data_IF_079866162700
#
_entry.id   IF_079866162700
#
_cell.length_a   1.000
_cell.length_b   1.000
_cell.length_c   1.000
_cell.angle_alpha   90.00
_cell.angle_beta   90.00
_cell.angle_gamma   90.00
#
_symmetry.space_group_name_H-M   'P 1'
#
loop_
_entity.id
_entity.type
_entity.pdbx_description
1 polymer ?
#
# COMPACT_ATOMS: atom_id res chain seq x y z
N UNK A 1 -14.59 -8.60 2.27
CA UNK A 1 -13.79 -9.27 0.44
C UNK A 1 -12.76 -10.36 1.56
N UNK A 2 -11.94 -11.32 1.38
CA UNK A 2 -11.50 -11.95 1.82
C UNK A 2 -10.24 -12.21 0.56
N UNK A 3 -9.11 -11.98 1.31
CA UNK A 3 -7.75 -12.20 0.14
C UNK A 3 -7.58 -13.97 0.10
N UNK A 4 -7.68 -14.44 -1.26
CA UNK A 4 -7.60 -15.54 -1.38
C UNK A 4 -6.04 -15.39 -1.93
N UNK A 5 -4.88 -16.48 -1.33
CA UNK A 5 -3.49 -16.33 -1.67
C UNK A 5 -3.50 -17.91 -2.56
N UNK A 6 -3.07 -17.63 -3.32
CA UNK A 6 -2.44 -18.16 -4.75
C UNK A 6 -0.94 -18.58 -5.25
N UNK A 7 -0.73 -19.76 -5.31
CA UNK A 7 1.13 -19.66 -5.71
C UNK A 7 0.95 -20.10 -7.05
N UNK A 8 1.66 -19.48 -7.83
CA UNK A 8 2.25 -19.82 -9.34
C UNK A 8 3.58 -20.84 -8.82
N UNK A 9 3.73 -21.54 -9.54
CA UNK A 9 5.08 -22.63 -9.87
C UNK A 9 5.05 -22.73 -11.12
N UNK A 10 6.11 -22.37 -11.68
CA UNK A 10 6.59 -22.01 -12.38
C UNK A 10 7.08 -23.42 -13.26
N UNK A 11 6.39 -24.30 -14.25
CA UNK A 11 6.86 -25.25 -14.93
C UNK A 11 7.58 -25.42 -16.27
N UNK A 12 7.52 -24.71 -16.88
CA UNK A 12 8.34 -24.44 -18.44
C UNK A 12 7.87 -22.87 -18.53
N UNK A 13 9.30 -23.06 -19.14
CA UNK A 13 9.65 -20.82 -20.08
C UNK A 13 9.98 -21.51 -20.76
N UNK A 14 9.03 -21.15 -22.41
CA UNK A 14 9.71 -20.64 -23.37
C UNK A 14 9.70 -19.73 -24.10
N UNK A 15 9.59 -19.23 -25.44
CA UNK A 15 9.58 -17.96 -25.98
C UNK A 15 8.39 -17.19 -25.91
N UNK A 16 7.21 -18.38 -26.07
CA UNK A 16 6.08 -18.27 -26.78
C UNK A 16 5.15 -17.78 -25.60
N UNK A 17 5.58 -19.00 -24.39
CA UNK A 17 4.41 -19.59 -23.51
C UNK A 17 5.61 -20.11 -22.29
N UNK A 18 4.49 -19.38 -21.25
CA UNK A 18 4.92 -19.89 -20.22
C UNK A 18 3.83 -20.68 -18.86
N UNK A 19 3.98 -22.43 -18.91
CA UNK A 19 3.36 -23.18 -17.90
C UNK A 19 3.46 -23.04 -16.30
N UNK A 20 1.96 -22.66 -15.57
CA UNK A 20 2.09 -22.40 -14.19
C UNK A 20 1.34 -23.79 -13.81
N UNK A 21 1.99 -24.00 -12.82
CA UNK A 21 0.91 -25.08 -11.76
C UNK A 21 0.53 -24.20 -10.81
N UNK A 22 -0.40 -23.60 -10.53
CA UNK A 22 -1.30 -22.88 -9.83
C UNK A 22 -2.34 -23.50 -8.68
N UNK A 23 -2.10 -23.22 -7.14
CA UNK A 23 -2.79 -23.64 -5.98
C UNK A 23 -3.13 -22.83 -5.26
N UNK A 24 -4.02 -23.02 -4.39
CA UNK A 24 -4.26 -22.23 -3.11
C UNK A 24 -4.25 -23.81 -1.99
N UNK A 25 -5.00 -23.39 -1.08
CA UNK A 25 -4.91 -24.53 0.14
C UNK A 25 -5.62 -25.66 -0.08
N UNK A 26 -6.81 -25.80 -0.92
CA UNK A 26 -7.70 -26.57 -1.39
C UNK A 26 -8.07 -26.97 -2.46
N UNK A 27 -7.08 -26.18 -3.45
CA UNK A 27 -7.28 -27.05 -5.04
C UNK A 27 -5.98 -26.21 -5.89
N UNK A 28 -5.83 -27.29 -7.23
CA UNK A 28 -4.99 -26.85 -7.86
C UNK A 28 -5.04 -27.00 -9.38
N UNK A 29 -4.32 -26.21 -10.38
CA UNK A 29 -4.88 -26.14 -11.82
C UNK A 29 -3.39 -26.00 -12.53
N UNK A 30 -3.23 -25.99 -14.00
CA UNK A 30 -1.81 -25.72 -14.48
C UNK A 30 -3.01 -24.43 -15.67
N UNK A 31 -1.80 -23.41 -15.50
CA UNK A 31 -2.27 -22.36 -16.58
C UNK A 31 -1.02 -22.02 -17.41
N UNK A 32 -1.72 -21.65 -18.48
CA UNK A 32 -0.97 -21.26 -19.85
C UNK A 32 -0.82 -20.26 -20.00
N UNK A 33 0.01 -19.38 -20.29
CA UNK A 33 0.03 -18.03 -20.41
C UNK A 33 1.01 -17.58 -21.35
N UNK A 34 0.58 -17.34 -22.50
CA UNK A 34 0.87 -16.56 -23.82
C UNK A 34 1.30 -15.63 -23.89
N UNK A 35 3.05 -15.36 -24.27
CA UNK A 35 3.68 -14.05 -23.98
C UNK A 35 3.72 -12.79 -24.72
N UNK A 36 2.79 -13.37 -26.35
CA UNK A 36 2.58 -12.09 -27.31
C UNK A 36 1.79 -11.91 -26.73
N UNK A 37 0.46 -12.13 -26.59
CA UNK A 37 -0.56 -11.15 -26.21
C UNK A 37 -0.99 -11.34 -24.67
N UNK A 38 -0.59 -12.17 -24.41
CA UNK A 38 -0.96 -12.20 -22.50
C UNK A 38 -2.19 -13.21 -22.23
N UNK A 39 -2.80 -13.82 -23.06
CA UNK A 39 -3.65 -14.64 -23.00
C UNK A 39 -3.31 -15.43 -22.07
N UNK A 40 -4.21 -16.13 -21.26
CA UNK A 40 -4.20 -17.38 -20.22
C UNK A 40 -5.41 -18.49 -20.52
N UNK A 41 -4.71 -19.55 -20.65
CA UNK A 41 -6.27 -20.81 -20.69
C UNK A 41 -5.66 -21.55 -19.50
N UNK A 42 -6.40 -22.60 -19.25
CA UNK A 42 -6.21 -23.42 -17.97
C UNK A 42 -6.37 -24.90 -18.46
N UNK A 43 -6.02 -26.01 -17.86
CA UNK A 43 -6.02 -26.78 -17.95
C UNK A 43 -7.61 -27.90 -17.56
N UNK A 44 -7.82 -27.00 -16.64
CA UNK A 44 -9.53 -27.78 -16.36
C UNK A 44 -10.14 -26.15 -15.46
N UNK A 45 -11.56 -26.13 -15.91
CA UNK A 45 -12.70 -25.68 -15.15
C UNK A 45 -13.21 -26.12 -13.71
N UNK A 46 -12.50 -24.87 -12.85
CA UNK A 46 -12.65 -25.11 -11.52
C UNK A 46 -12.68 -23.56 -10.69
N UNK A 47 -13.08 -23.75 -9.44
CA UNK A 47 -12.80 -22.51 -8.70
C UNK A 47 -12.29 -21.62 -8.58
N UNK A 48 -10.80 -22.30 -8.51
CA UNK A 48 -9.17 -21.33 -8.92
C UNK A 48 -9.31 -21.03 -9.98
N UNK A 49 -9.60 -21.46 -11.19
CA UNK A 49 -9.36 -21.04 -12.90
C UNK A 49 -10.55 -19.99 -12.41
N UNK A 50 -11.81 -19.86 -12.06
CA UNK A 50 -12.56 -18.69 -12.11
C UNK A 50 -11.95 -17.25 -11.37
N UNK A 51 -11.76 -17.71 -10.26
CA UNK A 51 -10.65 -16.56 -9.53
C UNK A 51 -9.49 -16.13 -10.27
N UNK A 52 -9.02 -16.58 -10.39
CA UNK A 52 -7.42 -16.31 -11.40
C UNK A 52 -8.60 -15.77 -12.49
N UNK A 53 -9.31 -15.80 -13.44
CA UNK A 53 -9.74 -15.50 -14.59
C UNK A 53 -10.42 -14.24 -14.39
N UNK A 54 -10.85 -14.23 -12.97
CA UNK A 54 -11.58 -12.74 -12.92
C UNK A 54 -10.82 -11.99 -12.68
N UNK A 55 -9.33 -11.73 -11.84
CA UNK A 55 -8.27 -11.14 -11.89
C UNK A 55 -7.30 -11.26 -12.81
N UNK A 56 -7.22 -11.67 -13.81
CA UNK A 56 -6.66 -12.11 -14.70
C UNK A 56 -5.50 -10.54 -15.44
N UNK A 57 -6.07 -9.16 -15.05
CA UNK A 57 -5.14 -8.07 -15.38
C UNK A 57 -3.85 -8.30 -14.23
N UNK A 58 -4.42 -8.54 -12.95
CA UNK A 58 -3.37 -8.62 -11.96
C UNK A 58 -2.49 -9.27 -12.36
N UNK A 59 -3.12 -10.91 -12.47
CA UNK A 59 -2.18 -11.97 -13.11
C UNK A 59 -1.10 -11.85 -14.12
N UNK A 60 -1.74 -11.42 -15.31
CA UNK A 60 -0.83 -10.67 -16.39
C UNK A 60 0.19 -9.78 -15.98
N UNK A 61 0.13 -8.57 -15.48
CA UNK A 61 1.06 -7.78 -14.88
C UNK A 61 2.05 -8.48 -13.91
N UNK A 62 2.01 -9.44 -12.96
CA UNK A 62 2.38 -10.57 -12.10
C UNK A 62 3.70 -11.35 -12.95
N UNK A 63 3.28 -12.18 -13.77
CA UNK A 63 3.94 -12.86 -14.81
C UNK A 63 5.05 -11.85 -15.99
N UNK A 64 4.31 -10.75 -16.14
CA UNK A 64 5.37 -10.03 -16.83
C UNK A 64 6.16 -9.32 -16.02
N UNK A 65 6.05 -9.09 -15.36
CA UNK A 65 7.54 -8.48 -14.07
C UNK A 65 8.08 -9.51 -14.18
N UNK A 66 7.28 -10.70 -13.40
CA UNK A 66 8.65 -11.90 -13.75
C UNK A 66 9.33 -12.48 -14.85
N UNK A 67 8.37 -12.30 -15.97
CA UNK A 67 9.54 -12.31 -17.26
C UNK A 67 10.52 -11.03 -17.70
N UNK A 68 10.56 -10.15 -16.97
CA UNK A 68 11.38 -9.12 -16.90
C UNK A 68 12.68 -9.46 -15.82
N UNK A 69 12.12 -10.17 -15.10
CA UNK A 69 13.34 -9.96 -13.64
C UNK A 69 14.28 -12.23 -13.74
N UNK A 70 13.95 -12.46 -15.40
CA UNK A 70 14.82 -13.33 -15.76
C UNK A 70 13.59 -14.59 -14.43
N UNK A 71 12.25 -14.64 -15.13
CA UNK A 71 11.42 -15.60 -15.27
C UNK A 71 12.06 -17.54 -15.13
N UNK A 72 12.51 -18.42 -14.51
CA UNK A 72 12.89 -19.64 -14.47
C UNK A 72 12.12 -20.26 -14.08
N UNK A 73 12.47 -21.66 -14.30
CA UNK A 73 11.61 -23.05 -14.27
C UNK A 73 11.97 -23.29 -12.63
N UNK A 74 11.21 -23.85 -11.57
CA UNK A 74 11.27 -24.30 -10.31
C UNK A 74 10.88 -22.70 -9.43
N UNK A 75 11.08 -21.67 -10.38
CA UNK A 75 10.19 -20.83 -9.61
C UNK A 75 8.61 -20.72 -8.76
N UNK A 76 8.89 -20.10 -7.55
CA UNK A 76 7.47 -20.03 -7.17
C UNK A 76 7.17 -18.41 -6.82
N UNK A 77 5.96 -18.22 -7.52
CA UNK A 77 5.73 -16.65 -7.20
C UNK A 77 4.32 -16.57 -6.04
N UNK A 78 4.00 -16.41 -5.43
CA UNK A 78 2.92 -16.11 -4.36
C UNK A 78 1.95 -14.61 -4.51
N UNK A 79 1.25 -14.72 -5.23
CA UNK A 79 -0.20 -13.87 -5.11
C UNK A 79 -1.36 -13.90 -4.42
N UNK A 80 -2.04 -12.95 -4.30
CA UNK A 80 -2.87 -12.40 -3.35
C UNK A 80 -4.14 -12.11 -4.22
N UNK A 81 -5.20 -12.50 -4.61
CA UNK A 81 -6.67 -11.95 -5.24
C UNK A 81 -7.28 -11.99 -4.00
N UNK A 82 -8.32 -10.71 -4.18
CA UNK A 82 -8.94 -10.16 -3.47
C UNK A 82 -10.53 -10.23 -4.75
N UNK A 83 -11.74 -10.86 -3.99
CA UNK A 83 -12.67 -11.44 -5.28
C UNK A 83 -13.43 -9.69 -5.07
N UNK A 84 -13.62 -9.31 -6.14
CA UNK A 84 -14.26 -7.81 -6.13
C UNK A 84 -13.66 -6.37 -6.20
N UNK A 85 -12.38 -7.01 -5.75
CA UNK A 85 -11.49 -6.01 -5.57
C UNK A 85 -10.69 -5.00 -7.00
N UNK A 86 -11.17 -3.76 -6.40
CA UNK A 86 -10.94 -3.15 -8.14
C UNK A 86 -9.37 -1.97 -7.45
N UNK A 87 -8.94 -2.29 -8.57
CA UNK A 87 -7.22 -1.47 -8.11
C UNK A 87 -7.93 -0.42 -8.23
N UNK A 88 -6.74 0.54 -7.47
CA UNK A 88 -6.79 2.14 -7.47
C UNK A 88 -6.41 2.55 -8.55
N UNK A 89 -7.57 3.10 -9.74
CA UNK A 89 -6.79 3.59 -10.71
C UNK A 89 -6.83 5.48 -11.04
N UNK A 90 -5.53 6.32 -11.51
CA UNK A 90 -5.27 7.50 -11.13
C UNK A 90 -6.93 8.17 -11.32
N UNK A 91 -8.22 7.63 -11.84
CA UNK A 91 -9.64 8.51 -11.56
C UNK A 91 -9.99 8.38 -10.70
N UNK A 92 -9.48 7.66 -9.62
CA UNK A 92 -9.83 7.43 -8.29
C UNK A 92 -9.31 8.47 -6.88
N UNK A 93 -8.23 8.96 -7.76
CA UNK A 93 -7.56 10.23 -7.13
C UNK A 93 -8.58 11.43 -6.38
N UNK A 94 -9.03 11.53 -7.96
CA UNK A 94 -10.13 12.62 -7.69
C UNK A 94 -11.40 12.53 -6.56
N UNK A 95 -11.42 11.27 -6.31
CA UNK A 95 -12.73 11.30 -5.07
C UNK A 95 -11.98 10.98 -3.61
N UNK A 96 -12.98 10.42 -2.73
CA UNK A 96 -12.72 9.89 -1.52
C UNK A 96 -12.56 8.38 -1.62
N UNK A 97 -11.01 7.92 -1.20
CA UNK A 97 -11.13 6.68 -1.36
C UNK A 97 -10.87 6.05 0.07
N UNK A 98 -12.16 5.15 0.82
CA UNK A 98 -12.17 4.81 1.94
C UNK A 98 -11.65 3.23 1.88
N UNK A 99 -11.40 2.87 2.92
CA UNK A 99 -11.11 1.76 3.63
C UNK A 99 -11.55 1.65 5.09
N UNK A 100 -12.81 1.00 4.92
CA UNK A 100 -13.26 0.06 6.30
C UNK A 100 -13.22 -0.86 6.74
N UNK A 101 -12.95 -0.73 7.85
CA UNK A 101 -12.51 -2.21 8.73
C UNK A 101 -13.43 -2.16 10.17
N UNK A 102 -14.36 -1.86 10.46
CA UNK A 102 -15.58 -1.46 11.46
C UNK A 102 -15.94 -3.08 11.51
N UNK A 103 -16.27 -3.40 10.72
CA UNK A 103 -17.02 -5.14 10.84
C UNK A 103 -15.87 -5.99 10.68
N UNK A 104 -14.19 -5.82 10.79
CA UNK A 104 -13.50 -6.48 10.41
C UNK A 104 -13.24 -7.43 9.09
N UNK A 105 -14.04 -6.75 8.05
CA UNK A 105 -14.17 -7.32 6.89
C UNK A 105 -13.17 -5.80 6.06
N UNK A 106 -12.59 -6.46 5.14
CA UNK A 106 -11.60 -5.57 4.14
C UNK A 106 -13.16 -4.32 3.32
N UNK A 107 -13.55 -3.47 3.29
CA UNK A 107 -14.07 -3.19 2.27
C UNK A 107 -13.86 -1.81 1.88
N UNK A 108 -13.23 -1.30 0.43
CA UNK A 108 -12.74 -0.31 -0.29
C UNK A 108 -13.56 0.24 -0.89
N UNK A 109 -14.05 1.34 -1.21
CA UNK A 109 -14.88 2.08 -1.88
C UNK A 109 -14.43 3.52 -2.34
N UNK A 110 -14.99 4.07 -3.41
CA UNK A 110 -14.77 5.52 -4.00
C UNK A 110 -15.74 6.13 -3.96
N UNK A 111 -15.72 7.82 -2.96
CA UNK A 111 -17.34 8.52 -3.47
C UNK A 111 -16.50 10.10 -3.59
N UNK A 112 -17.99 10.97 -3.97
CA UNK A 112 -17.81 12.05 -4.49
C UNK A 112 -17.67 12.67 -3.39
N UNK A 113 -18.79 12.40 -2.18
CA UNK A 113 -18.45 13.58 -1.21
C UNK A 113 -17.78 12.40 -0.01
N UNK A 114 -17.12 13.08 1.15
CA UNK A 114 -16.49 13.23 1.96
C UNK A 114 -17.25 12.62 3.61
N UNK A 115 -17.01 12.04 4.21
CA UNK A 115 -17.74 11.39 5.59
C UNK A 115 -17.71 13.03 6.49
N UNK A 116 -18.42 12.78 6.88
CA UNK A 116 -18.92 14.24 7.64
C UNK A 116 -18.50 13.75 9.49
N UNK A 117 -18.01 14.79 9.99
CA UNK A 117 -17.71 14.76 11.85
C UNK A 117 -16.72 13.51 12.11
N UNK A 118 -15.95 13.99 10.88
CA UNK A 118 -14.48 13.36 10.74
C UNK A 118 -13.15 13.97 11.41
N UNK A 119 -12.23 13.42 12.48
CA UNK A 119 -10.87 13.67 13.00
C UNK A 119 -10.45 13.68 11.79
N UNK A 120 -9.40 14.64 11.45
CA UNK A 120 -8.69 14.91 9.75
C UNK A 120 -7.21 14.42 10.78
N UNK A 121 -6.33 14.06 9.79
CA UNK A 121 -4.58 14.15 9.66
C UNK A 121 -4.77 14.75 8.52
N UNK A 122 -3.58 15.70 8.43
CA UNK A 122 -2.30 16.54 7.51
C UNK A 122 -1.27 16.21 7.86
N UNK A 123 -0.45 15.89 6.65
CA UNK A 123 1.19 15.02 7.05
C UNK A 123 1.82 15.07 5.69
N UNK A 124 3.32 15.45 6.06
CA UNK A 124 3.86 15.13 5.26
C UNK A 124 5.03 14.90 5.60
N UNK A 125 6.41 14.17 4.54
CA UNK A 125 7.90 13.70 4.28
C UNK A 125 8.75 14.21 3.71
N UNK A 126 9.56 14.93 4.54
CA UNK A 126 11.10 15.07 4.02
C UNK A 126 12.23 14.19 3.96
N UNK A 127 12.96 14.23 3.33
CA UNK A 127 14.50 13.57 2.64
C UNK A 127 15.14 14.58 1.91
N UNK A 128 16.51 14.95 2.96
CA UNK A 128 17.68 15.74 2.48
C UNK A 128 18.94 14.40 2.03
N UNK A 129 19.01 14.43 0.33
CA UNK A 129 19.87 12.81 0.54
C UNK A 129 21.54 13.40 0.57
N UNK A 130 22.02 14.99 0.22
CA UNK A 130 23.18 15.13 0.99
C UNK A 130 23.72 15.32 2.41
N UNK A 131 22.58 15.72 3.21
CA UNK A 131 23.20 15.69 4.79
C UNK A 131 22.51 14.19 4.98
N UNK A 132 21.63 12.98 4.51
CA UNK A 132 20.95 12.30 4.90
C UNK A 132 20.72 12.16 6.32
N UNK A 133 19.58 13.53 6.25
CA UNK A 133 18.28 13.93 7.02
C UNK A 133 17.36 13.85 6.48
N UNK A 134 16.19 13.48 7.37
CA UNK A 134 15.18 13.59 7.30
C UNK A 134 14.22 13.79 8.29
N UNK A 135 12.57 14.08 7.55
CA UNK A 135 11.83 14.51 8.87
C UNK A 135 10.51 14.74 8.50
N UNK A 136 9.55 14.49 9.27
CA UNK A 136 7.55 14.54 8.89
C UNK A 136 7.54 15.35 9.82
N UNK A 137 6.06 16.46 9.30
CA UNK A 137 5.54 17.40 10.17
C UNK A 137 4.02 16.94 9.66
N UNK A 138 3.18 17.13 11.13
CA UNK A 138 1.74 17.22 10.37
C UNK A 138 1.01 17.78 11.18
N UNK A 139 -0.10 17.51 11.53
CA UNK A 139 -1.34 18.41 12.53
C UNK A 139 -2.50 17.23 12.46
N UNK A 140 -3.08 16.88 13.49
CA UNK A 140 -4.62 16.08 13.60
C UNK A 140 -5.83 17.48 13.94
N UNK A 141 -6.97 17.43 13.32
CA UNK A 141 -7.55 17.97 13.44
C UNK A 141 -8.93 17.49 14.15
N UNK A 142 -9.39 17.74 15.00
CA UNK A 142 -10.60 17.46 15.46
C UNK A 142 -12.27 17.87 14.76
N UNK A 143 -13.16 16.99 14.98
CA UNK A 143 -14.67 17.96 14.23
C UNK A 143 -15.02 19.54 14.54
N UNK A 144 -14.44 20.02 15.72
CA UNK A 144 -14.52 20.90 16.18
C UNK A 144 -13.44 22.27 16.18
N UNK A 145 -12.64 21.71 15.27
CA UNK A 145 -11.62 22.69 14.94
C UNK A 145 -10.46 22.53 15.20
N UNK A 146 -10.52 21.94 16.65
CA UNK A 146 -8.75 21.60 17.23
C UNK A 146 -8.10 21.25 16.64
N UNK A 147 -6.62 21.51 16.64
CA UNK A 147 -5.40 21.59 15.84
C UNK A 147 -4.65 20.91 16.97
N UNK A 148 -3.76 19.88 16.83
CA UNK A 148 -2.43 19.05 17.41
C UNK A 148 -1.27 18.87 16.43
N UNK A 149 -0.55 19.73 16.54
CA UNK A 149 0.54 19.47 15.56
C UNK A 149 1.77 18.51 16.34
N UNK A 150 2.38 17.90 15.48
CA UNK A 150 3.47 17.36 15.58
C UNK A 150 4.19 17.27 14.63
N UNK A 151 5.87 16.87 14.70
CA UNK A 151 6.78 16.55 13.59
C UNK A 151 8.18 16.15 14.06
N UNK A 152 9.09 15.17 13.97
CA UNK A 152 10.15 14.57 14.25
C UNK A 152 11.05 14.23 13.29
N UNK A 153 12.33 14.52 13.52
CA UNK A 153 13.87 14.27 12.80
C UNK A 153 14.52 12.97 13.19
N UNK A 154 14.97 12.86 12.33
CA UNK A 154 16.02 11.15 12.10
C UNK A 154 17.27 11.67 10.89
N UNK A 155 18.41 10.36 11.19
CA UNK A 155 19.07 10.34 10.40
C UNK A 155 18.68 9.09 9.68
N UNK A 156 18.95 9.58 7.82
CA UNK A 156 18.63 8.24 6.94
C UNK A 156 17.23 8.42 6.67
N UNK A 157 17.05 7.69 5.82
CA UNK A 157 15.60 7.17 5.71
C UNK A 157 14.91 6.91 4.12
N UNK A 158 13.91 7.96 3.70
CA UNK A 158 13.71 8.17 2.18
C UNK A 158 12.43 8.98 2.69
N UNK A 159 11.90 10.03 1.23
CA UNK A 159 10.57 10.94 1.46
C UNK A 159 9.48 9.59 1.73
N UNK A 160 9.15 8.93 0.86
CA UNK A 160 8.00 8.14 0.85
C UNK A 160 7.93 7.47 2.43
N UNK A 161 9.27 7.00 2.99
CA UNK A 161 9.45 6.45 3.98
C UNK A 161 8.41 7.69 5.73
N UNK A 162 9.15 9.18 5.12
CA UNK A 162 8.74 9.63 5.95
C UNK A 162 7.62 10.43 6.18
N UNK A 163 6.84 10.22 4.99
CA UNK A 163 5.34 10.33 4.57
C UNK A 163 4.46 9.33 5.27
N UNK A 164 5.17 8.01 5.19
CA UNK A 164 4.47 6.98 6.24
C UNK A 164 4.65 6.95 7.68
N UNK A 165 5.50 7.54 8.04
CA UNK A 165 5.46 7.74 9.59
C UNK A 165 4.90 8.81 9.68
N UNK A 166 4.91 9.70 9.13
CA UNK A 166 3.91 11.55 9.27
C UNK A 166 2.42 11.10 9.65
N UNK A 167 1.96 10.18 8.49
CA UNK A 167 0.52 9.56 8.81
C UNK A 167 0.26 8.21 9.74
N UNK A 168 1.22 7.35 10.31
CA UNK A 168 1.07 6.82 11.17
C UNK A 168 1.21 7.28 12.66
N UNK A 169 1.94 8.28 13.11
CA UNK A 169 2.02 9.33 14.17
C UNK A 169 0.31 10.02 14.07
N UNK A 170 -0.02 10.78 12.92
CA UNK A 170 -1.14 10.81 12.91
C UNK A 170 -2.41 9.67 13.44
N UNK A 171 -2.51 8.58 13.07
CA UNK A 171 -2.96 7.52 13.13
C UNK A 171 -2.49 7.14 14.47
N UNK A 172 -1.64 6.85 15.36
CA UNK A 172 -1.74 6.86 16.44
C UNK A 172 -1.80 7.82 17.68
N UNK A 173 -2.17 9.39 17.52
CA UNK A 173 -3.01 10.43 18.11
C UNK A 173 -4.01 10.09 18.37
N UNK A 174 -4.71 9.70 17.12
CA UNK A 174 -6.46 9.25 17.00
C UNK A 174 -6.58 8.04 16.83
N UNK A 175 -6.13 6.77 18.05
CA UNK A 175 -6.15 5.45 18.01
C UNK A 175 -7.22 5.51 18.74
N UNK A 176 -7.73 6.21 19.45
CA UNK A 176 -9.60 5.98 20.02
C UNK A 176 -10.29 6.56 19.07
N UNK A 177 -10.22 7.13 17.59
CA UNK A 177 -11.24 7.12 17.09
C UNK A 177 -11.41 6.71 15.54
N UNK A 178 -12.69 6.06 15.52
CA UNK A 178 -13.38 5.21 14.48
C UNK A 178 -13.34 5.73 12.85
N UNK A 179 -14.12 7.13 13.29
CA UNK A 179 -14.01 7.53 11.53
C UNK A 179 -12.39 8.82 11.14
N UNK A 180 -11.34 8.92 10.85
CA UNK A 180 -10.69 9.23 10.40
C UNK A 180 -10.42 9.33 8.80
N UNK A 181 -10.27 10.86 8.41
CA UNK A 181 -9.54 11.13 7.13
C UNK A 181 -8.33 11.33 7.29
N UNK A 182 -7.51 11.04 6.40
CA UNK A 182 -5.89 11.82 5.82
C UNK A 182 -6.28 12.00 4.75
N UNK A 183 -5.67 13.33 4.86
CA UNK A 183 -5.08 14.61 3.63
C UNK A 183 -3.90 14.09 3.97
N UNK A 184 -3.19 13.68 2.21
CA UNK A 184 -1.80 13.89 1.62
C UNK A 184 -1.70 13.98 0.38
N UNK A 185 -0.50 14.08 -0.33
CA UNK A 185 -0.46 14.32 -1.46
C UNK A 185 0.29 12.87 -1.65
N UNK A 186 0.79 11.55 -1.15
CA UNK A 186 1.65 10.59 -0.97
C UNK A 186 0.47 9.32 -1.55
N UNK A 187 0.06 9.55 -3.26
CA UNK A 187 0.05 8.35 -3.82
C UNK A 187 0.38 6.79 -3.36
N UNK A 188 1.96 6.95 -3.32
CA UNK A 188 2.24 5.86 -2.57
C UNK A 188 1.86 5.00 -0.89
N UNK A 189 1.36 6.10 0.08
CA UNK A 189 1.00 5.76 1.46
C UNK A 189 -0.80 5.01 0.99
N UNK A 190 -1.18 6.07 0.16
CA UNK A 190 -2.39 5.46 -0.05
C UNK A 190 -2.72 4.35 -0.92
N UNK A 191 -1.73 4.00 -1.78
CA UNK A 191 -1.83 3.08 -2.42
C UNK A 191 -1.46 1.79 -1.95
N UNK A 192 -0.42 1.79 -0.78
CA UNK A 192 0.26 0.77 0.36
C UNK A 192 -0.80 0.72 0.95
N UNK A 193 -1.33 1.61 1.92
CA UNK A 193 -2.38 1.68 2.81
C UNK A 193 -3.98 -0.04 2.23
N UNK A 194 -3.85 0.94 1.33
CA UNK A 194 -5.07 0.71 0.61
C UNK A 194 -5.20 -1.10 -0.29
N UNK A 195 -4.01 -1.00 -1.10
CA UNK A 195 -3.87 -2.32 -1.61
C UNK A 195 -3.04 -2.86 -1.20
N UNK A 196 -1.66 -2.41 -1.04
CA UNK A 196 -0.20 -3.47 -1.00
C UNK A 196 -0.38 -4.62 0.67
N UNK A 197 -0.57 -3.54 1.33
CA UNK A 197 -0.55 -4.49 2.82
C UNK A 197 -1.58 -5.58 3.00
N UNK A 198 -2.49 -5.45 2.18
CA UNK A 198 -3.58 -6.52 2.27
C UNK A 198 -2.63 -7.80 1.70
N UNK A 199 -2.18 -7.48 0.67
CA UNK A 199 -1.12 -8.54 -0.42
C UNK A 199 -0.04 -9.23 0.69
N UNK A 200 1.00 -8.47 1.37
CA UNK A 200 1.69 -8.70 2.00
C UNK A 200 1.70 -9.26 3.03
N UNK A 201 0.69 -9.16 4.25
CA UNK A 201 -0.28 -9.33 5.28
C UNK A 201 -0.22 -10.94 5.00
N UNK A 202 -1.15 -11.09 3.96
CA UNK A 202 -1.45 -12.47 3.56
C UNK A 202 0.14 -13.66 3.30
N UNK A 203 1.10 -12.89 2.12
CA UNK A 203 2.22 -13.36 1.87
C UNK A 203 3.62 -13.14 3.10
N UNK A 204 3.29 -13.07 4.19
CA UNK A 204 3.94 -12.92 5.64
C UNK A 204 5.20 -11.86 5.23
N UNK A 205 4.60 -10.99 4.68
CA UNK A 205 5.33 -9.38 4.42
C UNK A 205 6.11 -9.95 4.05
N UNK A 206 6.45 -10.58 2.82
CA UNK A 206 7.11 -10.32 1.77
C UNK A 206 6.52 -9.98 0.43
N UNK A 207 7.58 -9.40 -0.59
CA UNK A 207 6.62 -9.59 -2.19
C UNK A 207 6.50 -10.66 -2.33
N UNK A 208 5.92 -10.53 -3.88
CA UNK A 208 5.59 -11.81 -4.98
C UNK A 208 6.26 -12.73 -5.17
N UNK A 209 8.28 -12.08 -5.04
CA UNK A 209 9.06 -12.86 -5.33
C UNK A 209 9.62 -12.99 -4.19
N UNK A 210 8.98 -13.01 -2.85
CA UNK A 210 10.00 -13.85 -1.80
C UNK A 210 10.73 -13.00 -1.03
N UNK A 211 11.03 -11.46 -1.60
CA UNK A 211 11.80 -10.75 -0.90
C UNK A 211 11.35 -10.09 0.12
N UNK A 212 11.71 -9.54 1.40
CA UNK A 212 11.24 -9.37 2.43
C UNK A 212 10.86 -7.30 1.84
N UNK A 213 9.63 -7.04 2.23
CA UNK A 213 8.65 -5.71 2.07
C UNK A 213 9.96 -4.75 2.85
N UNK A 214 10.51 -3.65 1.88
CA UNK A 214 11.04 -2.58 2.70
C UNK A 214 10.09 -1.81 3.38
N UNK A 215 10.57 -1.63 4.95
CA UNK A 215 9.73 -1.03 5.81
C UNK A 215 8.64 -1.90 6.29
N UNK A 216 8.84 -3.47 6.58
CA UNK A 216 7.49 -3.94 6.34
C UNK A 216 6.84 -3.73 7.87
N UNK A 217 7.65 -3.12 9.16
CA UNK A 217 7.33 -2.92 10.41
C UNK A 217 6.92 -1.95 10.63
N UNK A 218 6.65 -0.59 9.67
CA UNK A 218 5.94 0.73 9.82
C UNK A 218 4.68 0.82 9.25
N UNK A 219 4.69 -0.53 8.08
CA UNK A 219 3.41 -0.83 7.45
C UNK A 219 2.81 -1.47 7.98
N UNK A 220 3.09 -2.63 8.83
CA UNK A 220 2.33 -3.24 9.68
C UNK A 220 1.76 -2.44 10.73
N UNK A 221 2.47 -1.39 11.47
CA UNK A 221 2.03 -0.61 12.40
C UNK A 221 0.92 0.33 12.05
N UNK A 222 0.82 0.94 10.56
CA UNK A 222 0.13 1.83 10.08
C UNK A 222 -1.55 1.10 9.48
N UNK A 223 -1.10 -0.18 9.28
CA UNK A 223 -1.87 -1.01 8.73
C UNK A 223 -3.26 -1.91 10.51
N UNK A 224 -2.11 -1.56 11.16
CA UNK A 224 -2.85 -2.05 12.25
C UNK A 224 -3.34 -0.99 13.11
N UNK A 225 -2.95 0.40 12.96
CA UNK A 225 -3.92 1.52 13.70
C UNK A 225 -5.04 1.33 12.55
N UNK A 226 -4.96 1.16 11.38
CA UNK A 226 -6.90 0.92 10.22
C UNK A 226 -7.79 0.06 11.20
N UNK A 227 -7.40 -0.94 11.75
CA UNK A 227 -8.50 -2.09 12.17
C UNK A 227 -9.30 -1.28 13.20
N UNK A 228 -10.27 -2.19 13.01
CA UNK A 228 -11.75 -1.28 13.70
C UNK A 228 -12.35 0.17 12.95
N UNK A 229 -11.63 0.76 12.37
CA UNK A 229 -11.83 1.77 11.44
C UNK A 229 -12.32 2.23 10.40
N UNK A 230 -12.95 3.08 10.19
CA UNK A 230 -13.06 3.78 8.80
C UNK A 230 -12.09 4.94 8.24
N UNK A 231 -11.22 4.21 8.03
CA UNK A 231 -9.95 5.27 7.17
C UNK A 231 -10.35 6.24 5.62
N UNK A 232 -11.02 7.49 5.63
CA UNK A 232 -10.78 8.00 4.33
C UNK A 232 -9.54 8.83 3.84
N UNK A 233 -9.37 8.72 2.88
CA UNK A 233 -8.37 9.05 2.03
C UNK A 233 -8.41 10.01 0.99
N UNK A 234 -7.85 11.44 1.33
CA UNK A 234 -8.49 12.31 0.33
C UNK A 234 -6.96 12.88 -0.35
N UNK A 235 -6.46 12.31 -1.62
CA UNK A 235 -5.42 12.97 -2.04
C UNK A 235 -5.51 14.11 -2.40
N UNK A 236 -4.27 15.10 -2.14
CA UNK A 236 -3.92 16.62 -2.46
C UNK A 236 -2.98 16.60 -3.19
N UNK A 237 -2.90 17.35 -4.83
CA UNK A 237 -2.17 17.64 -5.60
C UNK A 237 -1.09 18.35 -4.75
N UNK A 238 0.77 17.89 -4.59
CA UNK A 238 1.41 18.41 -3.81
C UNK A 238 1.51 19.77 -4.86
N UNK A 239 2.13 20.98 -3.54
CA UNK A 239 2.08 22.20 -4.22
C UNK A 239 1.27 22.52 -4.98
N UNK A 240 0.05 22.35 -4.68
CA UNK A 240 -1.46 23.42 -5.36
C UNK A 240 -1.65 24.25 -4.56
N UNK A 241 -1.42 25.04 -3.67
CA UNK A 241 -1.67 26.06 -2.75
C UNK A 241 -2.66 25.85 -1.70
N UNK A 242 -2.75 24.51 -1.79
CA UNK A 242 -3.57 24.21 -0.19
C UNK A 242 -2.53 24.23 1.21
N UNK A 243 -3.31 25.04 1.93
CA UNK A 243 -2.70 25.88 3.29
C UNK A 243 -2.06 24.70 4.17
N UNK A 244 -3.09 24.04 3.86
CA UNK A 244 -2.71 22.65 5.55
C UNK A 244 -1.51 21.87 4.72
N UNK A 245 -1.34 21.42 3.47
CA UNK A 245 -0.23 20.73 2.74
C UNK A 245 0.83 20.97 2.89
N UNK A 246 0.58 22.40 2.42
CA UNK A 246 1.93 23.37 2.23
C UNK A 246 2.40 23.42 3.75
N UNK A 247 1.77 23.97 4.72
CA UNK A 247 2.38 24.04 6.42
C UNK A 247 2.63 22.92 6.52
N UNK A 248 2.26 21.22 6.30
CA UNK A 248 2.51 20.61 6.77
C UNK A 248 4.00 19.95 5.82
N UNK A 249 4.23 20.69 4.47
CA UNK A 249 5.50 20.33 3.68
C UNK A 249 6.67 21.42 4.58
N UNK A 250 6.25 22.42 5.03
CA UNK A 250 7.30 23.66 5.48
C UNK A 250 7.89 22.32 6.74
N UNK A 251 6.70 22.10 7.85
CA UNK A 251 7.06 21.32 9.00
C UNK A 251 7.86 20.42 8.70
N UNK A 252 7.67 19.65 7.88
CA UNK A 252 8.60 18.72 7.40
C UNK A 252 10.24 19.10 6.69
N UNK A 253 10.48 19.85 6.37
CA UNK A 253 11.14 21.14 6.14
C UNK A 253 12.43 21.32 7.08
N UNK A 254 11.86 21.92 8.42
CA UNK A 254 12.33 22.24 9.33
C UNK A 254 12.81 20.82 9.95
N UNK A 255 12.25 19.99 9.80
CA UNK A 255 12.03 19.09 10.64
C UNK A 255 13.44 18.01 10.08
N UNK A 256 13.45 18.64 9.30
CA UNK A 256 14.78 17.81 8.65
C UNK A 256 15.86 18.16 9.02
N UNK A 257 15.99 19.82 9.58
CA UNK A 257 17.20 20.62 9.43
C UNK A 257 17.64 20.58 10.57
N UNK A 258 16.57 20.58 11.20
CA UNK A 258 16.74 20.53 13.40
C UNK A 258 17.14 18.71 13.76
N UNK A 259 18.06 18.32 13.06
CA UNK A 259 18.32 17.10 13.35
C UNK A 259 18.97 17.07 15.48
N UNK A 260 18.26 16.10 16.08
CA UNK A 260 18.65 15.79 17.10
C UNK A 260 19.10 14.72 17.28
N UNK A 261 20.44 14.13 17.93
CA UNK A 261 21.28 12.91 17.52
C UNK A 261 20.30 12.01 18.26
N UNK A 262 19.51 12.21 19.33
CA UNK A 262 18.87 11.04 19.96
C UNK A 262 18.07 9.54 19.50
N UNK A 263 17.84 9.85 18.16
CA UNK A 263 16.80 8.70 17.05
C UNK A 263 17.18 8.35 15.71
N UNK A 264 18.29 7.46 15.88
CA UNK A 264 18.31 7.09 14.57
C UNK A 264 16.96 6.00 14.06
N UNK A 265 16.86 5.74 12.55
CA UNK A 265 15.80 4.49 12.11
C UNK A 265 16.82 3.47 11.95
N UNK A 266 16.20 2.75 12.94
CA UNK A 266 16.62 1.46 12.41
C UNK A 266 17.35 0.50 11.78
N UNK A 267 18.40 0.44 11.24
CA UNK A 267 18.89 -0.28 9.99
C UNK A 267 17.80 -0.62 8.79
N UNK A 268 17.76 0.36 7.89
CA UNK A 268 17.12 0.34 6.37
C UNK A 268 18.01 0.09 5.15
N UNK A 269 19.18 -0.89 5.87
CA UNK A 269 20.05 -1.70 5.08
C UNK A 269 19.36 -3.25 4.99
N UNK A 270 19.27 -3.86 4.16
CA UNK A 270 19.08 -5.34 3.48
C UNK A 270 18.20 -5.02 2.33
#
# INVERSE_FOLDING_TARGET
MEPIGISLHIIRVDKDNIDCRISNDTEDNTLNFFVADGAITFAKENHLALITRNNQHQLRRIIRSAIKGNIHVGQTINCVFIEGFKFLKESHFGKFIRLDRRDGRLDITTSESGLSEVHKIYADGSFNGETNQSGYGGFTESPDGRQELYSQSFMGGSSNLMELLAITEGLQRLSSQKNIQINTDSRFVIRGLVQWVHFWRYNNWQTAYGRAVRNAKYWQQACDLCEGKCVEFKWIKGHSGNVEQDFCHQLAKISTTRYSPNRKIESWKS
#
